data_IF_144241099003
#
_entry.id   IF_144241099003
#
_cell.length_a   1.000
_cell.length_b   1.000
_cell.length_c   1.000
_cell.angle_alpha   90.00
_cell.angle_beta   90.00
_cell.angle_gamma   90.00
#
_symmetry.space_group_name_H-M   'P 1'
#
loop_
_entity.id
_entity.type
_entity.pdbx_description
1 polymer ?
#
# COMPACT_ATOMS: atom_id res chain seq x y z
N UNK A 1 3.30 -3.69 9.61
CA UNK A 1 4.02 -2.69 8.78
C UNK A 1 4.00 -1.92 7.96
N UNK A 2 4.23 -0.58 7.94
CA UNK A 2 4.63 -0.01 6.31
C UNK A 2 5.85 -0.40 6.02
N UNK A 3 5.68 -0.26 4.87
CA UNK A 3 6.66 -0.80 3.63
C UNK A 3 7.33 0.58 3.12
N UNK A 4 6.74 1.34 2.86
CA UNK A 4 7.39 2.97 2.82
C UNK A 4 6.52 3.82 3.50
N UNK A 5 7.34 4.66 4.05
CA UNK A 5 6.82 5.96 5.16
C UNK A 5 7.49 6.97 4.57
N UNK A 6 6.63 8.30 5.01
CA UNK A 6 7.32 9.28 5.06
C UNK A 6 8.86 9.62 5.86
N UNK A 7 9.89 10.52 4.81
CA UNK A 7 11.09 10.91 5.85
C UNK A 7 10.44 12.11 6.70
N UNK A 8 11.30 11.90 7.95
CA UNK A 8 10.96 12.88 8.90
C UNK A 8 10.59 14.31 9.26
N UNK A 9 10.82 14.87 7.56
CA UNK A 9 10.74 15.99 6.78
C UNK A 9 9.46 16.33 6.21
N UNK A 10 8.82 14.96 6.45
CA UNK A 10 7.64 15.09 4.82
C UNK A 10 7.51 15.21 3.60
N UNK A 11 9.05 15.59 3.51
CA UNK A 11 9.95 15.77 1.47
C UNK A 11 9.84 14.43 0.79
N UNK A 12 10.26 13.32 1.39
CA UNK A 12 10.91 12.34 0.78
C UNK A 12 10.06 10.99 1.50
N UNK A 13 9.52 9.64 0.79
CA UNK A 13 9.81 8.59 0.93
C UNK A 13 10.79 7.89 1.18
N UNK A 14 11.08 7.22 2.15
CA UNK A 14 11.79 6.33 2.88
C UNK A 14 11.67 4.59 2.90
N UNK A 15 12.08 3.42 2.67
CA UNK A 15 11.73 2.44 2.95
C UNK A 15 12.06 2.33 4.52
N UNK A 16 10.85 1.69 4.85
CA UNK A 16 10.87 1.24 6.53
C UNK A 16 11.94 -0.43 6.72
N UNK A 17 12.95 -0.38 7.45
CA UNK A 17 13.53 -1.60 7.68
C UNK A 17 13.17 -2.88 8.22
N UNK A 18 11.75 -2.83 8.53
CA UNK A 18 10.81 -3.41 9.53
C UNK A 18 9.97 -3.95 8.21
N UNK A 19 9.73 -3.12 6.92
CA UNK A 19 8.81 -3.97 6.20
C UNK A 19 10.11 -4.68 5.17
N UNK A 20 11.25 -4.11 4.94
CA UNK A 20 11.52 -4.72 4.11
C UNK A 20 12.27 -5.94 5.10
N UNK A 21 12.33 -6.26 5.61
CA UNK A 21 12.93 -7.29 6.74
C UNK A 21 11.84 -8.57 6.06
N UNK A 22 10.45 -7.92 6.50
CA UNK A 22 9.50 -9.04 6.60
C UNK A 22 8.99 -8.97 4.78
N UNK A 23 9.09 -8.11 3.95
CA UNK A 23 9.16 -9.11 2.58
C UNK A 23 10.30 -10.22 2.57
N UNK A 24 11.42 -9.39 2.64
CA UNK A 24 12.53 -10.60 2.70
C UNK A 24 12.36 -11.83 2.91
N UNK A 25 11.40 -12.29 4.48
CA UNK A 25 11.20 -13.38 4.56
C UNK A 25 10.07 -14.33 3.94
N UNK A 26 9.81 -13.74 2.31
CA UNK A 26 8.67 -14.07 1.71
C UNK A 26 9.22 -14.94 0.65
N UNK A 27 9.42 -16.22 0.98
CA UNK A 27 9.76 -17.15 0.11
C UNK A 27 8.64 -17.86 -1.06
N UNK A 28 7.81 -17.41 -0.71
CA UNK A 28 6.39 -17.87 -2.11
C UNK A 28 6.41 -16.58 -2.57
N UNK A 29 5.87 -17.05 -4.15
CA UNK A 29 5.39 -15.99 -5.19
C UNK A 29 4.79 -15.21 -4.93
N UNK A 30 5.30 -13.66 -5.34
CA UNK A 30 4.22 -12.34 -4.37
C UNK A 30 3.81 -11.72 -5.60
N UNK A 31 2.52 -11.32 -5.48
CA UNK A 31 1.21 -10.94 -5.97
C UNK A 31 0.90 -9.66 -5.56
N UNK A 32 1.01 -8.42 -6.17
CA UNK A 32 0.38 -7.36 -5.56
C UNK A 32 -0.98 -6.50 -6.39
N UNK A 33 -1.99 -5.70 -5.79
CA UNK A 33 -3.34 -5.61 -5.47
C UNK A 33 -2.98 -4.25 -5.19
N UNK A 34 -3.22 -3.20 -6.57
CA UNK A 34 -3.00 -2.06 -5.87
C UNK A 34 -4.46 -1.16 -6.61
N UNK A 35 -4.65 -0.10 -5.23
CA UNK A 35 -6.19 1.08 -6.23
C UNK A 35 -5.41 2.18 -5.95
N UNK A 36 -5.36 3.08 -7.20
CA UNK A 36 -4.46 4.24 -7.51
C UNK A 36 -6.05 5.05 -7.92
N UNK A 37 -6.24 6.19 -8.12
CA UNK A 37 -7.81 7.40 -8.11
C UNK A 37 -7.57 8.32 -6.94
N UNK A 38 -8.50 9.17 -7.86
CA UNK A 38 -8.70 10.46 -6.95
C UNK A 38 -8.71 10.64 -5.43
N UNK A 39 -8.34 11.66 -5.20
CA UNK A 39 -8.57 12.05 -3.60
C UNK A 39 -10.25 12.42 -3.24
N UNK A 40 -10.61 11.45 -2.15
CA UNK A 40 -11.96 10.85 -1.70
C UNK A 40 -13.19 10.44 -2.85
N UNK A 41 -12.44 9.40 -3.79
CA UNK A 41 -13.16 8.61 -5.32
C UNK A 41 -13.36 7.14 -4.58
N UNK A 42 -13.33 7.24 -2.80
CA UNK A 42 -13.50 5.69 -2.63
C UNK A 42 -12.50 4.32 -2.28
N UNK A 43 -11.45 5.08 -2.61
CA UNK A 43 -10.25 3.72 -2.74
C UNK A 43 -10.25 2.97 -1.64
N UNK A 44 -10.40 3.76 -0.28
CA UNK A 44 -9.96 2.56 1.12
C UNK A 44 -11.37 2.00 1.50
N UNK A 45 -12.32 2.68 0.97
CA UNK A 45 -13.37 2.34 1.08
C UNK A 45 -13.79 0.45 0.24
N UNK A 46 -13.53 0.31 -1.14
CA UNK A 46 -13.13 -0.62 -1.78
C UNK A 46 -11.84 -1.24 -1.03
N UNK A 47 -11.03 -1.26 -0.93
CA UNK A 47 -10.04 -1.92 0.24
C UNK A 47 -10.64 -2.75 1.47
N UNK A 48 -11.30 -2.02 1.91
CA UNK A 48 -11.83 -2.10 3.04
C UNK A 48 -12.54 -2.72 3.20
N UNK A 49 -13.84 -3.00 2.22
CA UNK A 49 -14.70 -4.28 1.53
C UNK A 49 -13.92 -5.34 1.22
N UNK A 50 -12.79 -5.42 0.26
CA UNK A 50 -11.95 -6.48 -0.18
C UNK A 50 -11.11 -7.40 1.26
N UNK A 51 -10.66 -6.23 2.57
CA UNK A 51 -10.23 -7.13 3.00
C UNK A 51 -10.69 -7.09 4.66
N UNK A 52 -11.70 -7.07 4.66
CA UNK A 52 -12.60 -5.88 6.31
C UNK A 52 -12.00 -5.44 6.89
N UNK A 53 -10.80 -4.43 6.78
CA UNK A 53 -10.16 -3.77 7.50
C UNK A 53 -10.48 -2.27 7.96
N UNK A 54 -9.95 -1.79 8.86
CA UNK A 54 -10.18 -0.18 8.84
C UNK A 54 -9.39 1.14 8.45
N UNK A 55 -9.89 2.09 8.04
CA UNK A 55 -9.22 3.28 7.38
C UNK A 55 -8.20 4.21 8.18
N UNK A 56 -7.09 4.29 7.05
CA UNK A 56 -6.39 5.15 7.61
C UNK A 56 -5.66 5.91 6.24
N UNK A 57 -4.98 7.26 6.46
CA UNK A 57 -4.70 8.33 5.26
C UNK A 57 -3.21 7.78 4.92
N UNK A 58 -2.44 7.63 3.60
CA UNK A 58 -1.81 7.86 3.19
C UNK A 58 -1.27 6.04 1.99
N UNK A 59 -0.13 6.28 1.13
CA UNK A 59 0.42 5.08 0.70
C UNK A 59 0.88 3.80 1.85
N UNK A 60 -0.19 2.51 1.69
CA UNK A 60 -0.39 1.40 3.17
C UNK A 60 -0.07 0.00 2.17
N UNK A 61 1.44 -0.50 2.50
CA UNK A 61 0.99 -1.63 1.75
C UNK A 61 0.53 -2.58 3.27
N UNK A 62 -0.51 -3.46 3.10
CA UNK A 62 -1.34 -4.02 4.17
C UNK A 62 -0.22 -5.25 4.67
N UNK A 63 0.53 -4.82 5.81
CA UNK A 63 1.40 -5.53 7.11
C UNK A 63 1.19 -6.93 6.93
N UNK A 64 0.61 -7.74 6.27
CA UNK A 64 1.06 -9.45 6.65
C UNK A 64 0.06 -9.68 5.02
N UNK A 65 1.20 -10.24 3.76
CA UNK A 65 0.89 -10.74 2.72
C UNK A 65 -0.85 -11.74 3.33
N UNK A 66 -1.63 -11.68 2.87
CA UNK A 66 -2.52 -12.99 2.49
C UNK A 66 -1.92 -13.86 1.41
N UNK A 67 -1.65 -15.35 2.26
CA UNK A 67 -1.34 -16.67 1.14
C UNK A 67 -2.63 -17.20 0.81
N UNK A 68 -2.56 -17.03 -1.06
CA UNK A 68 -3.70 -17.73 -1.25
C UNK A 68 -3.34 -17.94 -2.75
N UNK A 69 -3.66 -19.59 -3.17
CA UNK A 69 -3.38 -20.59 -3.65
C UNK A 69 -3.86 -20.18 -5.56
N UNK A 70 -3.05 -19.89 -5.94
CA UNK A 70 -3.74 -19.73 -7.74
C UNK A 70 -3.14 -20.67 -8.30
N UNK A 71 -3.44 -21.08 -8.94
CA UNK A 71 -3.02 -21.71 -10.02
C UNK A 71 -2.28 -23.32 -9.73
N UNK A 72 -2.94 -23.54 -8.58
CA UNK A 72 -1.95 -24.58 -7.75
C UNK A 72 -0.68 -24.19 -7.03
N UNK A 73 -0.29 -22.94 -6.90
CA UNK A 73 1.20 -22.32 -6.42
C UNK A 73 0.74 -21.27 -5.44
N UNK A 74 1.01 -22.19 -4.49
CA UNK A 74 1.21 -21.02 -3.15
C UNK A 74 1.81 -19.70 -3.62
N UNK A 75 0.53 -18.76 -3.09
CA UNK A 75 0.78 -17.27 -3.94
C UNK A 75 0.72 -16.19 -2.33
N UNK A 76 2.17 -14.77 -1.88
CA UNK A 76 1.86 -14.48 -0.94
C UNK A 76 1.07 -13.03 -1.53
N UNK A 77 -0.01 -12.46 -1.60
CA UNK A 77 -0.98 -11.71 -2.00
C UNK A 77 -0.69 -10.35 -0.91
N UNK A 78 -0.18 -9.34 -1.44
CA UNK A 78 -0.52 -7.74 -0.71
C UNK A 78 -1.12 -7.12 -1.45
N UNK A 79 -2.04 -6.16 -0.75
CA UNK A 79 -2.91 -5.06 -0.85
C UNK A 79 -2.25 -3.55 -0.46
N UNK A 80 -2.11 -3.20 -1.50
CA UNK A 80 -1.36 -1.01 -1.71
C UNK A 80 -3.46 -0.53 -1.97
N UNK A 81 -3.09 0.09 -0.34
CA UNK A 81 -3.56 1.80 -0.80
C UNK A 81 -2.28 2.54 -1.23
N UNK A 82 -3.18 3.52 -1.84
CA UNK A 82 -2.53 4.80 -2.31
C UNK A 82 -3.17 5.84 -1.96
N UNK A 83 -2.65 7.23 -1.43
CA UNK A 83 -2.89 8.32 -1.60
C UNK A 83 -3.80 9.05 -2.63
N UNK A 84 -4.68 9.46 -2.65
CA UNK A 84 -5.66 10.15 -3.41
C UNK A 84 -4.72 10.97 -4.33
N UNK A 85 -4.45 11.53 -5.81
CA UNK A 85 -4.40 12.43 -6.31
C UNK A 85 -4.95 13.45 -6.35
N UNK A 86 -4.80 14.75 -6.58
CA UNK A 86 -5.30 16.40 -6.70
C UNK A 86 -6.43 16.45 -5.46
N UNK A 87 -5.78 15.96 -4.06
CA UNK A 87 -6.46 16.78 -2.87
C UNK A 87 -6.11 18.94 -2.81
N UNK A 88 -7.10 19.01 -2.67
CA UNK A 88 -7.03 20.54 -2.95
C UNK A 88 -6.39 20.69 -1.29
N UNK A 89 -5.34 21.26 -1.56
CA UNK A 89 -4.42 21.69 -0.72
C UNK A 89 -3.02 20.70 -0.19
N UNK A 90 -2.72 20.30 -0.96
CA UNK A 90 -1.28 19.46 -0.59
C UNK A 90 -0.42 19.64 -2.14
N UNK A 91 0.88 20.19 -1.66
CA UNK A 91 2.07 20.47 -2.78
C UNK A 91 2.45 19.76 -3.65
N UNK A 92 2.17 20.42 -4.84
CA UNK A 92 2.49 20.07 -6.23
C UNK A 92 3.61 18.88 -6.46
N UNK A 93 4.65 19.18 -5.16
CA UNK A 93 5.70 18.20 -5.27
C UNK A 93 5.62 16.17 -4.76
N UNK A 94 4.10 16.08 -4.56
CA UNK A 94 3.41 14.79 -4.57
C UNK A 94 2.73 14.02 -5.84
N UNK A 95 2.52 14.97 -6.47
CA UNK A 95 1.18 14.94 -7.77
C UNK A 95 2.25 15.09 -9.52
N UNK A 96 3.20 15.25 -9.31
CA UNK A 96 4.31 15.50 -10.52
C UNK A 96 3.87 14.47 -11.52
N UNK A 97 3.27 15.27 -12.58
CA UNK A 97 3.64 14.02 -13.78
C UNK A 97 4.06 12.89 -13.83
#
# INVERSE_FOLDING_TARGET
>A
FPIVEPDPGHTKLRLSEEGLEAIERITNPIASVAVIGPYRSGKSFLLNQLLSLSCYEGIWIWGTPIDLEIDGVKTSVFYIDTEGFESIGKSNVYDDR
#
